data_IF_976839133818
#
_entry.id   IF_976839133818
#
_cell.length_a   1.000
_cell.length_b   1.000
_cell.length_c   1.000
_cell.angle_alpha   90.00
_cell.angle_beta   90.00
_cell.angle_gamma   90.00
#
_symmetry.space_group_name_H-M   'P 1'
#
loop_
_entity.id
_entity.type
_entity.pdbx_description
1 polymer ?
#
# COMPACT_ATOMS: atom_id res chain seq x y z
N UNK A 1 10.22 6.01 -34.70
CA UNK A 1 9.32 6.55 -33.68
C UNK A 1 9.83 5.18 -32.27
N UNK A 2 10.41 5.23 -31.36
CA UNK A 2 10.55 5.00 -30.69
C UNK A 2 9.69 5.30 -29.57
N UNK A 3 8.71 3.74 -29.06
CA UNK A 3 8.07 4.20 -28.59
C UNK A 3 8.76 3.78 -26.99
N UNK A 4 8.17 4.86 -25.96
CA UNK A 4 8.97 4.56 -24.72
C UNK A 4 8.79 3.53 -24.32
N UNK A 5 8.83 2.54 -23.92
CA UNK A 5 8.83 1.23 -22.81
C UNK A 5 8.08 1.84 -21.58
N UNK A 6 6.80 2.29 -22.04
CA UNK A 6 6.36 2.86 -20.43
C UNK A 6 6.31 1.36 -18.95
N UNK A 7 6.87 1.05 -18.09
CA UNK A 7 6.90 -0.72 -17.31
C UNK A 7 5.70 -0.77 -17.17
N UNK A 8 4.78 -1.56 -17.13
CA UNK A 8 3.59 -2.18 -16.92
C UNK A 8 3.39 -1.85 -15.56
N UNK A 9 2.78 -0.52 -15.17
CA UNK A 9 2.80 0.42 -13.88
C UNK A 9 2.36 -0.91 -12.83
N UNK A 10 3.35 -0.99 -12.00
CA UNK A 10 2.68 -2.01 -11.01
C UNK A 10 1.01 -1.91 -10.57
N UNK A 11 0.14 -1.80 -11.34
CA UNK A 11 -0.86 -1.57 -10.85
C UNK A 11 -1.76 -1.88 -10.20
N UNK A 12 -1.70 -3.03 -9.54
CA UNK A 12 -2.20 -4.12 -8.30
C UNK A 12 -1.69 -3.43 -7.11
N UNK A 13 -0.72 -2.31 -7.13
CA UNK A 13 -0.11 -1.33 -5.91
C UNK A 13 -1.10 -0.15 -5.71
N UNK A 14 -2.05 -0.54 -4.20
CA UNK A 14 -2.44 1.26 -3.96
C UNK A 14 -1.40 2.10 -3.42
N UNK A 15 -0.99 2.88 -3.66
CA UNK A 15 -0.44 4.18 -3.45
C UNK A 15 -1.00 5.49 -2.87
N UNK A 16 -0.64 5.50 -1.56
CA UNK A 16 -1.14 6.26 -0.39
C UNK A 16 -0.22 7.24 -0.04
N UNK A 17 -0.43 8.60 0.29
CA UNK A 17 -0.44 9.51 0.69
C UNK A 17 -0.64 10.12 1.37
N UNK A 18 -0.36 9.98 2.76
CA UNK A 18 -0.74 11.04 4.24
C UNK A 18 0.68 12.13 4.35
N UNK A 19 -0.57 13.37 4.30
CA UNK A 19 0.21 14.39 5.14
C UNK A 19 -0.49 15.02 6.20
N UNK A 20 0.79 15.52 7.15
CA UNK A 20 0.38 15.11 8.71
C UNK A 20 0.76 16.95 8.70
N UNK A 21 0.08 17.73 9.46
CA UNK A 21 0.45 19.54 9.16
C UNK A 21 0.32 19.78 10.64
N UNK A 22 0.34 20.36 10.94
CA UNK A 22 0.84 21.12 12.53
C UNK A 22 0.17 22.10 12.51
N UNK A 23 -0.58 21.60 13.36
CA UNK A 23 -1.91 22.75 14.61
C UNK A 23 -1.06 23.65 15.53
N UNK A 24 -0.75 22.53 16.63
CA UNK A 24 0.17 23.15 17.69
C UNK A 24 1.23 22.20 18.00
N UNK A 25 1.41 20.88 17.54
CA UNK A 25 1.59 19.70 18.29
C UNK A 25 2.55 19.10 17.20
N UNK A 26 3.66 18.36 17.72
CA UNK A 26 4.97 17.40 16.66
C UNK A 26 4.61 16.74 15.74
N UNK A 27 4.03 16.75 14.71
CA UNK A 27 4.35 16.11 13.48
C UNK A 27 4.45 14.98 13.50
N UNK A 28 6.43 14.91 13.48
CA UNK A 28 7.11 14.07 13.31
C UNK A 28 6.54 12.93 14.44
N UNK A 29 6.01 13.27 15.67
CA UNK A 29 5.80 12.12 16.51
C UNK A 29 4.45 11.94 16.27
N UNK A 30 3.89 12.64 15.57
CA UNK A 30 2.00 11.90 15.19
C UNK A 30 2.13 11.14 13.95
N UNK A 31 3.67 11.49 12.96
CA UNK A 31 3.65 9.97 12.05
C UNK A 31 4.55 8.91 12.45
N UNK A 32 5.63 8.95 13.34
CA UNK A 32 5.83 7.78 13.67
C UNK A 32 4.75 6.99 14.50
N UNK A 33 4.25 7.42 15.24
CA UNK A 33 2.54 6.99 16.05
C UNK A 33 1.78 5.96 15.12
N UNK A 34 1.49 6.70 13.56
CA UNK A 34 1.09 6.57 12.73
C UNK A 34 1.75 4.93 11.99
N UNK A 35 2.86 5.11 12.05
CA UNK A 35 4.16 4.27 11.26
C UNK A 35 3.38 2.79 11.47
N UNK A 36 3.79 2.91 13.75
CA UNK A 36 3.61 2.00 14.42
C UNK A 36 1.96 1.75 14.32
N UNK A 37 1.01 2.33 14.44
CA UNK A 37 -0.01 1.79 14.51
C UNK A 37 -0.98 1.02 12.74
N UNK A 38 -0.06 1.39 11.97
CA UNK A 38 -0.28 0.67 10.57
C UNK A 38 -0.12 -0.74 10.66
N UNK A 39 1.40 -0.55 11.26
CA UNK A 39 1.68 -2.55 11.01
C UNK A 39 0.89 -3.62 12.28
N UNK A 40 -0.36 -3.00 12.85
CA UNK A 40 -1.27 -3.47 13.40
C UNK A 40 -2.09 -3.74 12.87
N UNK A 41 -2.69 -3.15 11.77
CA UNK A 41 -3.85 -3.41 10.54
C UNK A 41 -4.11 -4.65 10.07
N UNK A 42 -2.93 -4.79 9.64
CA UNK A 42 -2.58 -6.34 8.81
C UNK A 42 -2.73 -7.74 9.58
N UNK A 43 -1.87 -7.56 11.14
CA UNK A 43 -1.97 -8.33 11.83
C UNK A 43 -2.88 -8.43 12.70
N UNK A 44 -3.77 -7.94 13.27
CA UNK A 44 -5.07 -7.41 13.97
C UNK A 44 -7.06 -7.47 12.96
N UNK A 45 -6.64 -7.16 12.48
CA UNK A 45 -7.83 -6.74 11.37
C UNK A 45 -8.25 -7.53 9.54
N UNK A 46 -7.16 -8.19 9.57
CA UNK A 46 -7.12 -9.58 8.14
C UNK A 46 -6.99 -10.63 8.31
N UNK A 47 -7.73 -11.56 8.46
CA UNK A 47 -7.79 -13.37 8.19
C UNK A 47 -6.60 -13.76 7.74
N UNK A 48 -5.72 -14.19 9.24
CA UNK A 48 -4.17 -14.87 8.81
C UNK A 48 -4.49 -16.00 7.50
N UNK A 49 -5.58 -16.31 6.91
CA UNK A 49 -5.58 -16.92 5.04
C UNK A 49 -5.23 -15.74 3.92
N UNK A 50 -5.96 -14.74 4.48
CA UNK A 50 -5.91 -13.86 3.50
C UNK A 50 -4.23 -13.16 3.09
N UNK A 51 -4.06 -12.78 1.77
CA UNK A 51 -2.61 -12.20 1.55
C UNK A 51 -3.01 -10.60 1.71
N UNK A 52 -2.16 -9.82 2.47
CA UNK A 52 -2.12 -8.13 2.64
C UNK A 52 -1.01 -8.05 3.33
N UNK A 53 -0.77 -6.80 2.81
CA UNK A 53 0.77 -6.08 2.92
C UNK A 53 0.73 -4.74 3.23
N UNK A 54 0.75 -3.74 4.07
CA UNK A 54 0.97 -2.73 4.54
C UNK A 54 2.45 -2.29 4.56
N UNK A 55 2.76 -1.60 3.30
CA UNK A 55 4.45 -0.91 3.99
C UNK A 55 4.67 0.80 3.45
N UNK A 56 5.18 1.06 4.31
CA UNK A 56 5.71 2.64 4.73
C UNK A 56 7.02 2.54 3.88
N UNK A 57 6.96 2.97 2.83
CA UNK A 57 7.71 2.93 1.99
C UNK A 57 8.59 4.41 1.98
N UNK A 58 8.30 5.77 2.33
CA UNK A 58 9.04 6.59 2.71
C UNK A 58 8.08 7.39 4.37
N UNK A 59 9.18 8.18 5.20
CA UNK A 59 8.78 9.10 6.48
C UNK A 59 9.81 10.38 6.04
N UNK A 60 8.91 11.70 5.66
CA UNK A 60 9.79 12.47 5.86
C UNK A 60 9.38 14.05 6.50
N UNK A 61 10.17 14.17 7.69
CA UNK A 61 9.69 15.45 8.05
C UNK A 61 10.85 16.03 8.58
N UNK A 62 10.63 17.21 8.50
CA UNK A 62 11.73 18.08 8.84
C UNK A 62 13.10 18.20 7.93
N UNK A 63 14.16 19.33 8.44
CA UNK A 63 15.28 19.25 7.58
C UNK A 63 16.26 19.88 9.07
N UNK A 64 16.05 20.30 9.72
CA UNK A 64 16.96 20.97 11.30
C UNK A 64 16.47 20.08 12.40
N UNK A 65 17.63 19.53 13.21
CA UNK A 65 18.06 19.53 14.14
C UNK A 65 16.87 19.81 15.64
N UNK A 66 16.65 21.04 15.48
CA UNK A 66 16.09 22.01 16.77
C UNK A 66 15.02 22.56 15.81
N UNK A 67 14.11 22.34 15.27
CA UNK A 67 12.87 22.66 14.53
C UNK A 67 11.75 21.38 14.53
N UNK A 68 11.14 21.52 15.19
CA UNK A 68 9.77 20.80 14.66
C UNK A 68 9.05 21.02 13.35
N UNK A 69 8.94 20.42 12.27
CA UNK A 69 8.58 20.25 11.11
C UNK A 69 7.03 20.54 11.45
N UNK A 70 6.75 21.47 10.40
CA UNK A 70 5.40 21.98 9.81
C UNK A 70 4.28 20.58 9.47
N UNK A 71 4.89 19.89 8.89
CA UNK A 71 4.55 19.33 7.83
C UNK A 71 5.45 17.55 7.97
N UNK A 72 4.64 16.64 8.20
CA UNK A 72 5.43 15.39 8.28
C UNK A 72 4.06 14.41 6.41
N UNK A 73 5.20 14.00 5.77
CA UNK A 73 4.81 13.35 4.58
C UNK A 73 5.28 11.50 4.66
N UNK A 74 4.01 11.35 4.73
CA UNK A 74 4.00 9.68 4.55
C UNK A 74 3.63 9.14 3.17
N UNK A 75 4.72 7.70 2.38
CA UNK A 75 4.41 7.38 1.39
C UNK A 75 3.65 6.02 1.43
N UNK A 76 3.00 5.28 0.97
CA UNK A 76 2.55 3.96 1.80
C UNK A 76 2.01 2.81 0.12
N UNK A 77 2.41 1.90 0.37
CA UNK A 77 2.70 0.99 -0.83
C UNK A 77 1.60 -0.19 0.15
N UNK A 78 0.06 -0.22 -0.77
CA UNK A 78 -0.96 -1.48 -0.21
C UNK A 78 -1.28 -2.41 -1.05
N UNK A 79 -1.02 -4.02 -0.82
CA UNK A 79 -1.40 -4.86 -1.50
C UNK A 79 -2.24 -6.04 -0.93
N UNK A 80 -3.15 -5.86 -1.82
CA UNK A 80 -4.59 -6.98 -1.38
C UNK A 80 -4.70 -8.07 -2.68
N UNK A 81 -4.94 -9.46 -2.44
CA UNK A 81 -5.36 -10.58 -3.56
C UNK A 81 -7.23 -10.76 -3.62
N UNK A 82 -7.64 -9.79 -2.96
CA UNK A 82 -9.00 -9.93 -2.48
C UNK A 82 -9.67 -8.63 -2.09
N UNK A 83 -10.60 -8.22 -2.59
CA UNK A 83 -11.42 -7.46 -3.04
C UNK A 83 -11.83 -7.37 -1.34
N UNK A 84 -12.08 -7.70 -0.61
CA UNK A 84 -13.16 -7.39 0.49
C UNK A 84 -11.55 -7.04 1.32
N UNK A 85 -10.93 -7.57 1.75
CA UNK A 85 -9.92 -6.89 2.31
C UNK A 85 -9.18 -6.09 1.56
N UNK A 86 -9.37 -5.16 0.31
CA UNK A 86 -8.67 -4.07 -0.15
C UNK A 86 -9.08 -3.33 0.44
N UNK A 87 -10.51 -3.60 0.42
CA UNK A 87 -11.95 -1.95 0.56
C UNK A 87 -11.93 -2.21 2.51
N UNK A 88 -11.23 -3.09 3.14
CA UNK A 88 -11.01 -3.17 4.57
C UNK A 88 -10.05 -2.43 5.09
N UNK A 89 -8.67 -2.49 4.14
CA UNK A 89 -7.28 -2.31 4.40
C UNK A 89 -7.90 -0.29 4.31
N UNK A 90 -8.07 0.10 2.92
CA UNK A 90 -8.63 1.42 2.90
C UNK A 90 -9.45 2.08 3.58
N UNK A 91 -10.30 1.22 4.25
CA UNK A 91 -11.01 1.54 5.55
C UNK A 91 -10.36 2.22 6.91
N UNK A 92 -9.30 0.85 6.94
CA UNK A 92 -8.90 1.28 8.76
C UNK A 92 -7.49 2.05 8.71
N UNK A 93 -7.16 1.96 7.17
CA UNK A 93 -5.66 3.30 6.97
C UNK A 93 -6.57 4.20 7.29
N UNK A 94 -7.55 4.49 6.71
CA UNK A 94 -7.95 6.24 6.90
C UNK A 94 -8.43 6.22 8.47
N UNK A 95 -8.83 5.34 9.24
CA UNK A 95 -9.71 5.68 10.60
C UNK A 95 -8.15 5.65 11.54
N UNK A 96 -7.49 5.07 10.89
CA UNK A 96 -6.23 4.65 12.06
C UNK A 96 -5.56 6.47 11.56
N UNK A 97 -4.94 6.65 10.35
CA UNK A 97 -4.79 7.76 9.90
C UNK A 97 -5.18 9.18 11.04
N UNK A 98 -6.68 9.18 10.75
CA UNK A 98 -7.15 10.31 11.31
C UNK A 98 -7.86 10.09 12.86
N UNK A 99 -7.16 9.17 13.45
CA UNK A 99 -7.74 9.28 14.76
C UNK A 99 -6.16 9.04 15.66
N UNK A 100 -5.14 8.98 14.86
CA UNK A 100 -3.82 9.04 15.69
C UNK A 100 -3.69 10.58 15.44
N UNK A 101 -3.58 11.24 14.50
CA UNK A 101 -3.54 12.76 14.08
C UNK A 101 -4.36 13.44 14.75
N UNK A 102 -6.00 13.55 15.64
CA UNK A 102 -6.48 13.72 16.44
C UNK A 102 -5.61 13.58 18.14
N UNK A 103 -5.38 12.02 18.02
CA UNK A 103 -5.19 12.21 19.40
C UNK A 103 -3.56 12.87 19.40
N UNK A 104 -2.74 13.44 18.66
CA UNK A 104 -1.86 14.09 18.73
C UNK A 104 -2.15 15.73 17.87
N UNK A 105 -3.13 15.80 18.31
CA UNK A 105 -3.57 17.05 18.00
C UNK A 105 -3.01 17.96 16.88
N UNK A 106 -3.03 17.17 15.95
CA UNK A 106 -2.48 17.57 14.40
C UNK A 106 -3.94 17.25 13.73
N UNK A 107 -3.47 17.54 11.74
CA UNK A 107 -3.95 17.05 11.22
C UNK A 107 -3.54 16.47 10.08
N UNK A 108 -4.70 15.27 9.32
CA UNK A 108 -4.16 14.69 8.28
C UNK A 108 -4.81 14.46 7.38
N UNK A 109 -4.36 14.17 6.28
CA UNK A 109 -4.61 14.58 4.65
C UNK A 109 -4.60 13.05 4.01
N UNK A 110 -5.29 12.82 3.44
CA UNK A 110 -4.44 11.18 2.61
C UNK A 110 -5.50 11.99 1.63
N UNK A 111 -4.62 11.22 0.68
CA UNK A 111 -4.56 10.83 -0.92
C UNK A 111 -4.58 9.50 -1.03
N UNK A 112 -5.78 8.67 -1.46
CA UNK A 112 -5.61 7.14 -1.13
C UNK A 112 -6.00 7.11 -3.27
N UNK A 113 -5.30 6.61 -3.81
CA UNK A 113 -5.03 6.12 -4.94
C UNK A 113 -5.03 4.73 -5.21
N UNK A 114 -6.61 4.16 -5.77
CA UNK A 114 -6.31 2.55 -6.09
C UNK A 114 -5.83 2.25 -7.31
N UNK A 115 -5.45 1.67 -7.17
CA UNK A 115 -4.65 0.91 -8.39
C UNK A 115 -5.72 -0.06 -8.97
N UNK A 116 -5.26 -0.84 -9.59
CA UNK A 116 -5.82 -2.10 -10.51
C UNK A 116 -6.33 -3.44 -9.51
N UNK A 117 -7.39 -4.30 -10.30
CA UNK A 117 -7.38 -5.26 -9.18
C UNK A 117 -6.47 -6.61 -9.54
N UNK A 118 -6.46 -7.26 -8.84
CA UNK A 118 -5.18 -9.02 -9.15
C UNK A 118 -5.84 -9.20 -10.31
N UNK A 119 -4.68 -9.40 -11.23
CA UNK A 119 -4.93 -10.26 -12.27
C UNK A 119 -5.08 -11.66 -12.04
N UNK A 120 -5.94 -12.02 -12.88
CA UNK A 120 -6.56 -13.69 -13.05
C UNK A 120 -6.75 -13.84 -14.75
N UNK A 121 -5.68 -15.22 -14.52
CA UNK A 121 -6.18 -15.23 -16.16
C UNK A 121 -7.06 -16.34 -16.39
N UNK A 122 -7.24 -16.36 -17.38
CA UNK A 122 -8.71 -16.95 -17.97
C UNK A 122 -8.31 -18.66 -18.13
N UNK A 123 -8.94 -19.14 -17.94
CA UNK A 123 -8.90 -20.75 -18.15
C UNK A 123 -8.45 -21.09 -19.84
N UNK A 124 -8.94 -21.27 -20.36
CA UNK A 124 -8.77 -21.26 -21.81
C UNK A 124 -7.42 -21.29 -22.38
N UNK A 125 -6.72 -19.87 -21.93
CA UNK A 125 -5.78 -19.16 -22.72
C UNK A 125 -4.43 -19.37 -21.50
N UNK A 126 -4.97 -20.08 -20.31
CA UNK A 126 -3.67 -20.91 -19.33
C UNK A 126 -3.69 -21.44 -19.68
N UNK A 127 -4.68 -22.79 -20.01
CA UNK A 127 -4.34 -24.64 -20.47
C UNK A 127 -4.04 -24.03 -21.95
N UNK A 128 -3.87 -23.51 -22.82
CA UNK A 128 -3.14 -23.04 -24.12
C UNK A 128 -1.93 -22.93 -23.60
N UNK A 129 -1.31 -21.62 -23.14
CA UNK A 129 -0.23 -22.01 -22.98
C UNK A 129 0.69 -23.07 -21.97
N UNK A 130 -0.03 -23.99 -20.99
CA UNK A 130 0.43 -25.01 -20.31
C UNK A 130 0.54 -26.02 -21.89
N UNK A 131 -0.54 -26.77 -22.66
CA UNK A 131 0.01 -27.24 -23.71
C UNK A 131 1.62 -27.17 -24.78
N UNK A 132 1.46 -26.04 -24.21
CA UNK A 132 2.36 -25.59 -25.35
C UNK A 132 3.90 -25.84 -24.85
N UNK A 133 4.02 -25.15 -23.64
CA UNK A 133 5.09 -25.11 -22.45
C UNK A 133 5.20 -26.85 -22.43
N UNK A 134 4.24 -27.33 -22.38
CA UNK A 134 4.55 -29.05 -22.11
C UNK A 134 5.47 -29.92 -23.51
N UNK A 135 4.41 -29.29 -24.64
CA UNK A 135 5.26 -29.82 -25.64
C UNK A 135 6.64 -29.57 -25.62
N UNK A 136 6.78 -28.49 -25.50
CA UNK A 136 8.69 -27.55 -25.78
C UNK A 136 9.53 -28.09 -24.52
N UNK A 137 8.71 -28.02 -23.40
CA UNK A 137 10.07 -28.75 -22.60
C UNK A 137 9.66 -30.16 -21.53
N UNK A 138 8.59 -30.60 -22.00
CA UNK A 138 7.73 -32.17 -21.00
C UNK A 138 7.14 -31.34 -20.34
N UNK A 139 6.39 -32.19 -20.06
CA UNK A 139 4.76 -32.27 -18.59
C UNK A 139 6.07 -32.15 -17.74
N UNK A 140 6.59 -33.01 -17.14
CA UNK A 140 7.23 -33.10 -15.71
C UNK A 140 8.19 -31.53 -15.41
N UNK A 141 7.99 -30.76 -16.23
CA UNK A 141 8.91 -29.20 -16.32
C UNK A 141 7.80 -28.57 -15.88
N UNK A 142 6.55 -28.63 -16.35
CA UNK A 142 5.63 -27.44 -16.24
C UNK A 142 4.64 -27.87 -14.57
N UNK A 143 4.65 -26.94 -13.91
CA UNK A 143 3.83 -26.96 -12.49
C UNK A 143 2.80 -25.76 -12.77
#
# INVERSE_FOLDING_TARGET
MHGEYQPPDADWIELIRADITRLLADTSLAGAAIVLGLQSIVARNVDPQEMAVITVGAFNAGMANNVIPQKATLKLSVRALNREVRELLEKRITELVHAQAQSYGVQAQIDYKRGYPVLVNHLRETDFARDVAEALVGAERVT
#
